data_IF_484560785246
#
_entry.id   IF_484560785246
#
_cell.length_a   1.000
_cell.length_b   1.000
_cell.length_c   1.000
_cell.angle_alpha   90.00
_cell.angle_beta   90.00
_cell.angle_gamma   90.00
#
_symmetry.space_group_name_H-M   'P 1'
#
loop_
_entity.id
_entity.type
_entity.pdbx_description
1 polymer ?
#
# COMPACT_ATOMS: atom_id res chain seq x y z
N UNK A 1 -13.51 -3.94 1.49
CA UNK A 1 -13.64 -5.68 1.03
C UNK A 1 -12.88 -5.59 -0.15
N UNK A 2 -12.57 -6.77 -0.85
CA UNK A 2 -11.29 -6.86 -1.81
C UNK A 2 -12.75 -6.41 -3.17
N UNK A 3 -12.00 -5.36 -4.24
CA UNK A 3 -12.56 -5.46 -5.05
C UNK A 3 -12.91 -6.80 -6.33
N UNK A 4 -13.79 -6.31 -6.98
CA UNK A 4 -14.37 -7.71 -8.33
C UNK A 4 -13.34 -7.66 -9.14
N UNK A 5 -13.39 -6.19 -9.43
CA UNK A 5 -12.66 -5.33 -11.04
C UNK A 5 -11.41 -5.36 -10.25
N UNK A 6 -10.31 -5.08 -10.99
CA UNK A 6 -9.11 -5.03 -10.59
C UNK A 6 -8.45 -5.76 -9.53
N UNK A 7 -8.81 -6.91 -8.83
CA UNK A 7 -8.27 -7.16 -7.85
C UNK A 7 -7.16 -7.62 -7.70
N UNK A 8 -6.35 -8.19 -8.52
CA UNK A 8 -4.58 -8.73 -9.26
C UNK A 8 -4.12 -7.37 -9.04
N UNK A 9 -4.00 -5.88 -9.45
CA UNK A 9 -3.82 -4.79 -9.16
C UNK A 9 -3.76 -4.31 -7.50
N UNK A 10 -5.16 -4.58 -7.00
CA UNK A 10 -5.36 -4.04 -5.51
C UNK A 10 -4.06 -5.21 -4.98
N UNK A 11 -4.00 -6.44 -5.31
CA UNK A 11 -3.24 -7.24 -4.33
C UNK A 11 -1.73 -7.07 -4.56
N UNK A 12 -1.53 -6.46 -5.30
CA UNK A 12 0.24 -6.06 -5.64
C UNK A 12 0.48 -4.87 -4.91
N UNK A 13 -0.79 -3.67 -5.13
CA UNK A 13 -0.26 -2.90 -4.21
C UNK A 13 -0.27 -2.93 -2.58
N UNK A 14 -1.38 -3.52 -2.36
CA UNK A 14 -1.12 -4.33 -0.72
C UNK A 14 0.09 -5.27 -0.62
N UNK A 15 0.56 -5.80 -1.07
CA UNK A 15 1.78 -6.34 -1.27
C UNK A 15 3.07 -5.41 -1.31
N UNK A 16 3.00 -4.38 -2.11
CA UNK A 16 4.23 -3.28 -2.20
C UNK A 16 4.45 -2.25 -0.95
N UNK A 17 2.69 -2.30 -0.41
CA UNK A 17 3.07 -1.58 0.91
C UNK A 17 3.59 -2.17 1.94
N UNK A 18 3.40 -3.64 1.85
CA UNK A 18 3.49 -4.35 2.88
C UNK A 18 5.60 -4.67 3.14
N UNK A 19 5.95 -4.45 1.85
CA UNK A 19 7.32 -5.27 1.45
C UNK A 19 8.50 -4.28 2.68
N UNK A 20 8.13 -2.87 3.28
CA UNK A 20 9.18 -2.44 4.00
C UNK A 20 8.33 -1.65 4.83
N UNK A 21 7.08 -1.87 5.13
CA UNK A 21 6.70 -1.27 6.22
C UNK A 21 6.19 0.13 6.14
N UNK A 22 6.63 1.05 5.69
CA UNK A 22 6.37 2.34 5.82
C UNK A 22 5.24 3.23 5.00
N UNK A 23 4.86 2.10 3.81
CA UNK A 23 3.82 2.76 3.43
C UNK A 23 2.66 2.47 4.80
N UNK A 24 2.69 1.15 5.62
CA UNK A 24 1.58 1.09 6.43
C UNK A 24 1.46 1.63 8.10
N UNK A 25 3.18 2.15 8.18
CA UNK A 25 3.19 2.66 9.38
C UNK A 25 3.65 1.35 10.44
N UNK A 26 4.29 0.13 9.18
CA UNK A 26 5.00 -0.77 10.13
C UNK A 26 3.76 -1.86 10.42
N UNK A 27 2.47 -1.51 10.00
CA UNK A 27 1.57 -2.62 10.11
C UNK A 27 1.61 -3.21 8.91
N UNK A 28 0.93 -4.33 8.71
CA UNK A 28 1.00 -5.42 7.40
C UNK A 28 -1.07 -5.72 6.85
N UNK A 29 -0.89 -5.57 5.72
CA UNK A 29 -2.21 -5.97 5.08
C UNK A 29 -2.40 -7.37 5.12
N UNK A 30 -3.46 -7.90 6.03
CA UNK A 30 -3.72 -9.38 5.52
C UNK A 30 -4.89 -9.63 4.90
N UNK A 31 -5.24 -10.87 4.10
CA UNK A 31 -6.25 -11.23 3.71
C UNK A 31 -7.23 -12.36 4.36
N UNK A 32 -8.22 -12.41 4.12
CA UNK A 32 -9.00 -13.26 5.04
C UNK A 32 -9.67 -13.86 3.67
N UNK A 33 -9.76 -14.88 3.37
CA UNK A 33 -9.92 -15.84 2.96
C UNK A 33 -11.52 -16.23 2.31
N UNK A 34 -11.95 -16.50 3.82
CA UNK A 34 -13.17 -16.89 4.41
C UNK A 34 -14.34 -15.85 4.04
N UNK A 35 -13.81 -14.68 4.32
CA UNK A 35 -15.03 -13.47 4.25
C UNK A 35 -14.65 -12.37 3.13
N UNK A 36 -13.73 -12.66 2.14
CA UNK A 36 -12.63 -11.65 1.52
C UNK A 36 -12.32 -10.74 2.15
N UNK A 37 -12.07 -10.57 3.03
CA UNK A 37 -11.85 -8.76 3.35
C UNK A 37 -10.58 -9.07 3.58
N UNK A 38 -10.25 -7.72 3.50
CA UNK A 38 -8.64 -7.45 4.25
C UNK A 38 -8.69 -6.29 5.38
N UNK A 39 -7.85 -6.99 5.99
CA UNK A 39 -7.47 -6.09 7.29
C UNK A 39 -5.98 -5.56 7.41
N UNK A 40 -5.77 -4.46 8.12
CA UNK A 40 -4.58 -4.11 8.69
C UNK A 40 -4.23 -4.39 9.68
N UNK A 41 -3.06 -5.24 10.02
CA UNK A 41 -2.62 -5.15 12.15
C UNK A 41 -1.10 -4.91 11.70
N UNK A 42 -1.33 -4.58 13.01
CA UNK A 42 -0.63 -4.55 13.85
C UNK A 42 0.07 -5.25 15.12
N UNK A 43 1.20 -5.59 14.85
CA UNK A 43 1.69 -6.39 16.54
C UNK A 43 2.81 -5.36 17.50
N UNK A 44 2.25 -5.44 18.40
CA UNK A 44 2.85 -4.89 19.34
C UNK A 44 3.75 -6.07 20.45
N UNK A 45 4.55 -5.56 20.83
CA UNK A 45 5.21 -6.69 22.37
C UNK A 45 5.12 -5.39 23.28
N UNK A 46 4.16 -6.67 24.49
CA UNK A 46 3.97 -6.32 25.52
C UNK A 46 5.42 -5.95 26.49
N UNK A 47 6.77 -6.31 25.98
CA UNK A 47 7.76 -6.32 26.90
C UNK A 47 8.32 -5.23 26.55
N UNK A 48 7.99 -4.80 25.44
CA UNK A 48 8.81 -3.79 24.97
C UNK A 48 8.00 -2.18 24.74
N UNK A 49 6.66 -2.32 24.73
CA UNK A 49 5.69 -1.12 24.17
C UNK A 49 5.06 -0.35 25.74
N UNK A 50 6.08 0.38 26.17
CA UNK A 50 4.54 1.17 27.59
C UNK A 50 3.78 2.32 26.84
N UNK A 51 2.93 2.47 28.05
CA UNK A 51 1.66 3.01 27.64
C UNK A 51 1.63 4.47 26.62
N UNK A 52 2.85 5.15 26.48
CA UNK A 52 2.77 6.29 25.72
C UNK A 52 3.45 5.56 24.13
N UNK A 53 4.17 4.92 24.08
CA UNK A 53 4.35 4.46 22.60
C UNK A 53 3.28 3.32 22.31
N UNK A 54 2.57 2.70 23.38
CA UNK A 54 0.78 2.24 22.72
C UNK A 54 0.42 3.41 22.12
N UNK A 55 0.22 4.69 22.97
CA UNK A 55 -0.85 5.57 22.51
C UNK A 55 -0.45 6.19 21.28
N UNK A 56 0.95 6.33 20.94
CA UNK A 56 1.26 6.98 19.86
C UNK A 56 1.29 6.55 18.68
N UNK A 57 1.56 4.52 19.06
CA UNK A 57 1.53 3.61 17.88
C UNK A 57 -0.25 3.33 17.58
N UNK A 58 -0.77 3.21 18.21
CA UNK A 58 -2.38 3.57 18.07
C UNK A 58 -2.88 4.84 17.16
N UNK A 59 -2.55 6.28 17.49
CA UNK A 59 -2.83 7.27 16.75
C UNK A 59 -2.22 6.75 15.33
N UNK A 60 -0.84 7.06 15.08
CA UNK A 60 -0.53 6.65 14.10
C UNK A 60 -0.77 5.55 13.01
N UNK A 61 -1.44 3.90 13.59
CA UNK A 61 -1.89 3.22 13.10
C UNK A 61 -3.58 3.83 12.46
N UNK A 62 -4.35 4.17 13.46
CA UNK A 62 -5.89 5.01 12.63
C UNK A 62 -5.23 6.03 11.79
N UNK A 63 -4.74 7.01 11.81
CA UNK A 63 -4.04 7.40 10.50
C UNK A 63 -3.82 6.30 9.28
N UNK A 64 -2.55 5.83 9.86
CA UNK A 64 -2.69 5.18 8.48
C UNK A 64 -4.16 4.21 8.39
N UNK A 65 -4.63 3.69 8.62
CA UNK A 65 -6.11 3.07 8.43
C UNK A 65 -7.14 4.27 7.79
N UNK A 66 -7.54 5.55 7.93
CA UNK A 66 -8.33 6.61 7.50
C UNK A 66 -7.55 7.09 5.71
N UNK A 67 -5.58 7.43 6.05
CA UNK A 67 -5.18 7.39 4.84
C UNK A 67 -5.42 6.17 3.66
N UNK A 68 -5.45 4.80 3.74
CA UNK A 68 -5.78 3.88 3.11
C UNK A 68 -6.91 3.54 2.90
N UNK A 69 -8.02 3.83 3.33
CA UNK A 69 -8.97 3.97 3.31
C UNK A 69 -9.80 4.94 1.93
N UNK A 70 -9.41 6.40 2.19
CA UNK A 70 -9.27 6.60 1.38
C UNK A 70 -8.56 6.86 -0.09
N UNK A 71 -7.77 6.39 -0.01
CA UNK A 71 -7.11 6.25 -1.11
C UNK A 71 -7.71 4.95 -1.76
N UNK A 72 -8.11 3.75 -1.26
CA UNK A 72 -8.92 2.66 -2.30
C UNK A 72 -10.24 3.46 -2.27
N UNK A 73 -10.78 4.54 -1.57
CA UNK A 73 -11.95 4.60 -1.69
C UNK A 73 -12.29 5.84 -3.27
N UNK A 74 -10.90 6.67 -3.45
CA UNK A 74 -11.07 7.36 -4.77
C UNK A 74 -10.56 6.33 -5.60
N UNK A 75 -10.14 5.36 -5.37
CA UNK A 75 -9.85 4.64 -6.78
C UNK A 75 -7.72 5.12 -6.69
N UNK A 76 -7.38 4.80 -6.28
CA UNK A 76 -5.63 6.04 -6.16
C UNK A 76 -5.17 4.47 -6.63
N UNK A 77 -5.25 3.66 -6.94
CA UNK A 77 -4.79 2.07 -6.76
C UNK A 77 -3.70 1.94 -7.64
N UNK A 78 -3.17 3.09 -8.63
CA UNK A 78 -2.19 2.85 -9.46
C UNK A 78 -2.11 3.62 -10.47
N UNK A 79 -1.91 5.24 -10.69
CA UNK A 79 -1.81 5.84 -11.95
C UNK A 79 -0.20 5.82 -11.79
N UNK A 80 0.03 5.79 -10.98
CA UNK A 80 1.94 6.12 -10.53
C UNK A 80 2.66 5.47 -11.84
N UNK A 81 2.33 4.23 -11.67
CA UNK A 81 3.57 2.97 -12.27
C UNK A 81 3.71 3.73 -14.11
N UNK A 82 2.10 4.11 -14.27
CA UNK A 82 2.31 4.42 -15.57
C UNK A 82 2.55 5.35 -16.07
N UNK A 83 2.58 6.57 -15.42
CA UNK A 83 4.00 7.95 -15.92
C UNK A 83 5.29 7.78 -16.09
N UNK A 84 5.63 7.07 -15.74
CA UNK A 84 7.37 6.60 -15.49
C UNK A 84 8.02 6.10 -16.76
N UNK A 85 7.00 5.16 -17.09
CA UNK A 85 7.31 4.43 -18.38
C UNK A 85 6.99 5.37 -19.79
N UNK A 86 6.21 6.03 -19.62
CA UNK A 86 5.63 6.96 -20.83
C UNK A 86 6.47 8.01 -21.26
N UNK A 87 7.67 8.03 -19.99
CA UNK A 87 8.55 9.40 -20.31
C UNK A 87 9.93 8.84 -20.79
N UNK A 88 10.12 7.46 -20.60
CA UNK A 88 11.65 7.42 -21.26
C UNK A 88 11.48 6.02 -22.37
N UNK A 89 10.02 6.24 -23.28
CA UNK A 89 10.28 6.06 -24.57
C UNK A 89 10.11 6.76 -25.60
N UNK A 90 10.55 8.25 -25.36
CA UNK A 90 10.34 9.08 -26.20
C UNK A 90 11.60 9.87 -27.01
N UNK A 91 12.97 9.05 -26.12
CA UNK A 91 14.31 10.01 -26.05
C UNK A 91 15.12 9.10 -27.26
N UNK A 92 14.85 8.26 -28.30
CA UNK A 92 15.63 7.30 -28.92
C UNK A 92 14.91 7.26 -30.17
N UNK A 93 14.59 7.96 -30.92
CA UNK A 93 14.62 8.10 -32.32
C UNK A 93 15.69 9.42 -33.01
N UNK A 94 16.54 8.98 -32.99
CA UNK A 94 17.92 9.84 -33.70
C UNK A 94 18.86 9.31 -34.30
N UNK A 95 19.32 9.04 -35.05
CA UNK A 95 20.70 8.62 -35.47
C UNK A 95 21.38 7.23 -35.37
N UNK A 96 21.91 6.39 -36.42
CA UNK A 96 22.57 6.80 -37.64
C UNK A 96 22.73 5.13 -38.20
N UNK A 97 21.65 4.56 -39.47
CA UNK A 97 22.39 3.66 -39.80
C UNK A 97 23.36 3.70 -40.82
N UNK A 98 24.42 3.12 -40.46
CA UNK A 98 25.72 3.08 -41.50
C UNK A 98 24.87 1.36 -42.51
#
# INVERSE_FOLDING_TARGET
>A
AVPPEGKETFMALLLEANLFGKGTGGATFALDHTHHTVYLCRILSTESTDYQEFVNTLEGFVNHVEAWKQKIEKGDMGQEAASTVAQDGFRDSGYLRA
#
